data_IF_188548714789
#
_entry.id   IF_188548714789
#
_cell.length_a   1.000
_cell.length_b   1.000
_cell.length_c   1.000
_cell.angle_alpha   90.00
_cell.angle_beta   90.00
_cell.angle_gamma   90.00
#
_symmetry.space_group_name_H-M   'P 1'
#
loop_
_entity.id
_entity.type
_entity.pdbx_description
1 polymer ?
#
# COMPACT_ATOMS: atom_id res chain seq x y z
N UNK A 1 21.98 -7.98 -17.15
CA UNK A 1 21.15 -6.52 -17.69
C UNK A 1 20.62 -6.00 -16.99
N UNK A 2 20.94 -4.23 -16.92
CA UNK A 2 20.65 -3.55 -15.59
C UNK A 2 19.09 -3.12 -16.41
N UNK A 3 18.00 -3.33 -15.54
CA UNK A 3 16.82 -3.21 -15.73
C UNK A 3 16.56 -1.33 -16.11
N UNK A 4 16.19 -0.64 -17.51
CA UNK A 4 16.12 0.30 -17.58
C UNK A 4 14.55 0.79 -17.01
N UNK A 5 14.79 1.79 -16.48
CA UNK A 5 14.02 2.22 -15.81
C UNK A 5 13.45 3.50 -16.82
N UNK A 6 12.08 3.25 -16.79
CA UNK A 6 11.12 4.51 -17.47
C UNK A 6 10.81 5.28 -16.40
N UNK A 7 10.59 6.69 -16.62
CA UNK A 7 10.36 8.00 -15.86
C UNK A 7 9.09 7.99 -16.78
N UNK A 8 7.77 8.40 -15.97
CA UNK A 8 6.69 8.32 -16.55
C UNK A 8 5.89 9.31 -16.28
N UNK A 9 6.45 10.10 -15.30
CA UNK A 9 6.29 11.63 -14.77
C UNK A 9 7.22 11.87 -13.86
N UNK A 10 7.33 13.21 -13.43
CA UNK A 10 7.76 13.77 -12.62
C UNK A 10 7.31 15.21 -12.08
N UNK A 11 8.13 15.82 -10.63
CA UNK A 11 7.91 16.92 -10.05
C UNK A 11 6.28 16.92 -9.46
N UNK A 12 6.06 15.53 -8.55
CA UNK A 12 5.14 15.33 -7.40
C UNK A 12 5.71 15.99 -6.29
N UNK A 13 4.98 15.93 -5.23
CA UNK A 13 5.44 16.66 -3.32
C UNK A 13 6.26 14.97 -3.21
N UNK A 14 4.76 13.72 -3.38
CA UNK A 14 5.33 12.32 -2.73
C UNK A 14 4.27 11.61 -3.29
N UNK A 15 4.76 10.70 -3.99
CA UNK A 15 3.78 9.81 -4.92
C UNK A 15 3.92 8.24 -4.27
N UNK A 16 2.55 8.03 -3.95
CA UNK A 16 2.20 6.78 -3.11
C UNK A 16 0.93 6.08 -3.70
N UNK A 17 0.65 4.42 -3.05
CA UNK A 17 -0.21 3.59 -3.31
C UNK A 17 -0.92 3.55 -5.02
N UNK A 18 0.07 3.17 -5.53
CA UNK A 18 0.03 3.06 -6.87
C UNK A 18 -0.97 1.76 -6.91
N UNK A 19 -1.96 1.84 -7.65
CA UNK A 19 -3.27 0.26 -8.14
C UNK A 19 -3.28 0.55 -9.68
N UNK A 20 -3.25 -0.57 -10.40
CA UNK A 20 -3.41 -0.54 -11.57
C UNK A 20 -4.81 -1.38 -11.90
N UNK A 21 -5.62 -0.33 -12.76
CA UNK A 21 -6.94 -0.85 -13.26
C UNK A 21 -6.77 -1.68 -14.37
N UNK A 22 -7.41 -3.19 -14.46
CA UNK A 22 -7.07 -4.09 -15.33
C UNK A 22 -7.43 -4.11 -16.68
N UNK A 23 -8.65 -3.91 -16.53
CA UNK A 23 -9.63 -3.61 -17.83
C UNK A 23 -9.63 -1.99 -18.17
N UNK A 24 -9.32 -0.92 -17.31
CA UNK A 24 -9.42 0.22 -18.35
C UNK A 24 -8.48 0.48 -18.58
N UNK A 25 -6.83 0.02 -18.08
CA UNK A 25 -5.67 0.32 -18.82
C UNK A 25 -4.94 1.71 -18.20
N UNK A 26 -5.40 1.99 -17.01
CA UNK A 26 -4.86 3.30 -16.23
C UNK A 26 -4.25 2.62 -14.78
N UNK A 27 -3.24 3.48 -14.30
CA UNK A 27 -2.51 3.26 -13.20
C UNK A 27 -3.10 4.36 -12.51
N UNK A 28 -3.95 4.09 -11.03
CA UNK A 28 -3.85 4.98 -10.02
C UNK A 28 -2.71 5.25 -9.17
N UNK A 29 -2.30 6.48 -8.78
CA UNK A 29 -1.48 6.48 -7.58
C UNK A 29 -1.89 8.18 -6.71
N UNK A 30 -1.65 8.12 -5.63
CA UNK A 30 -1.29 9.19 -4.76
C UNK A 30 -0.25 10.51 -4.94
N UNK A 31 -0.61 11.65 -5.15
CA UNK A 31 0.29 12.56 -4.91
C UNK A 31 -0.04 13.19 -3.83
N UNK A 32 0.44 12.68 -2.50
CA UNK A 32 -0.15 12.91 -0.99
C UNK A 32 -0.28 14.29 -0.42
N UNK A 33 0.96 15.07 -0.58
CA UNK A 33 0.98 16.15 -0.30
C UNK A 33 0.36 17.23 -1.01
N UNK A 34 0.12 16.88 -2.34
CA UNK A 34 -0.07 17.76 -3.61
C UNK A 34 -2.02 17.42 -3.02
N UNK A 35 -2.54 16.79 -2.38
CA UNK A 35 -3.92 16.44 -2.22
C UNK A 35 -4.61 16.24 -3.83
N UNK A 36 -3.73 15.02 -4.27
CA UNK A 36 -4.25 14.62 -5.73
C UNK A 36 -3.83 13.76 -6.06
N UNK A 37 -4.46 12.93 -6.24
CA UNK A 37 -5.52 11.13 -6.93
C UNK A 37 -4.64 11.49 -8.25
N UNK A 38 -3.79 10.94 -8.64
CA UNK A 38 -3.96 10.95 -10.37
C UNK A 38 -3.63 9.38 -10.79
N UNK A 39 -3.55 9.87 -12.09
CA UNK A 39 -4.27 8.57 -13.27
C UNK A 39 -2.98 8.85 -13.73
N UNK A 40 -2.16 7.64 -14.62
CA UNK A 40 -1.31 7.47 -15.38
C UNK A 40 -2.06 6.56 -16.59
N UNK A 41 -1.90 7.09 -18.00
CA UNK A 41 -2.11 5.83 -18.79
C UNK A 41 -1.12 6.03 -20.18
N UNK A 42 -1.15 5.32 -21.03
CA UNK A 42 -0.17 5.39 -22.12
C UNK A 42 -0.49 6.33 -22.93
N UNK A 43 -1.96 6.25 -22.94
CA UNK A 43 -2.37 7.35 -23.86
C UNK A 43 -2.39 8.87 -23.73
N UNK A 44 -2.52 8.75 -22.20
CA UNK A 44 -2.68 10.48 -21.84
C UNK A 44 -1.32 11.05 -21.18
N UNK A 45 -0.55 10.04 -20.41
CA UNK A 45 0.31 10.09 -19.41
C UNK A 45 -0.32 10.81 -18.34
N UNK A 46 0.12 11.28 -17.33
CA UNK A 46 -0.13 11.70 -16.47
C UNK A 46 -1.31 12.52 -16.41
N UNK A 47 -2.26 12.42 -15.61
CA UNK A 47 -3.58 13.54 -15.08
C UNK A 47 -3.91 13.65 -14.18
N UNK A 48 -4.89 14.21 -13.53
CA UNK A 48 -5.50 14.43 -12.12
C UNK A 48 -6.86 13.11 -12.43
N UNK A 49 -6.78 12.53 -11.64
CA UNK A 49 -8.07 11.82 -11.73
C UNK A 49 -9.33 12.78 -10.19
N UNK A 50 -8.44 12.49 -9.30
CA UNK A 50 -9.50 13.29 -8.43
C UNK A 50 -8.63 14.42 -7.53
N UNK A 51 -9.35 15.66 -7.02
CA UNK A 51 -8.74 16.65 -5.92
C UNK A 51 -10.15 17.42 -5.59
N UNK A 52 -10.24 18.03 -4.48
CA UNK A 52 -9.67 17.57 -3.25
C UNK A 52 -9.60 15.62 -3.02
N UNK A 53 -8.80 15.12 -2.60
CA UNK A 53 -8.56 13.70 -2.30
C UNK A 53 -8.48 13.18 -1.01
N UNK A 54 -8.42 14.32 0.19
CA UNK A 54 -8.18 14.02 1.34
C UNK A 54 -7.10 13.52 1.81
N UNK A 55 -6.17 13.91 0.98
CA UNK A 55 -4.42 13.22 1.21
C UNK A 55 -4.73 11.92 0.97
N UNK A 56 -5.29 11.04 0.20
CA UNK A 56 -5.10 10.16 -0.05
C UNK A 56 -3.81 9.00 -0.30
N UNK A 57 -3.67 8.20 0.36
CA UNK A 57 -1.98 7.47 0.54
C UNK A 57 -2.58 6.03 -0.47
N UNK A 58 -2.76 5.04 0.50
CA UNK A 58 -2.74 3.49 0.06
C UNK A 58 -4.21 3.33 -0.72
N UNK A 59 -3.79 2.94 -1.72
CA UNK A 59 -5.37 2.33 -2.51
C UNK A 59 -5.25 0.40 -2.89
N UNK A 60 -6.79 0.18 -3.08
CA UNK A 60 -7.14 -1.13 -3.79
C UNK A 60 -8.21 -0.94 -3.68
N UNK A 61 -8.70 -2.04 -4.82
CA UNK A 61 -9.96 -2.47 -5.53
C UNK A 61 -10.34 -3.55 -4.28
N UNK A 62 -12.15 -3.36 -4.21
CA UNK A 62 -12.50 -4.28 -3.65
C UNK A 62 -13.29 -4.96 -4.68
N UNK A 63 -13.96 -6.67 -4.82
CA UNK A 63 -14.28 -7.38 -5.56
C UNK A 63 -15.13 -6.94 -6.11
N UNK A 64 -15.76 -6.09 -6.55
CA UNK A 64 -16.76 -5.05 -7.12
C UNK A 64 -15.63 -3.93 -8.10
N UNK A 65 -14.54 -3.98 -7.96
CA UNK A 65 -13.96 -3.20 -8.77
C UNK A 65 -14.22 -1.92 -8.08
N UNK A 66 -14.62 -1.53 -6.90
CA UNK A 66 -14.66 -0.44 -6.27
C UNK A 66 -13.76 0.26 -5.87
N UNK A 67 -13.02 1.52 -5.96
CA UNK A 67 -11.85 2.10 -5.10
C UNK A 67 -12.05 2.43 -3.67
N UNK A 68 -11.29 1.50 -3.24
CA UNK A 68 -10.82 1.66 -1.52
C UNK A 68 -9.87 2.79 -1.28
N UNK A 69 -9.80 3.86 -0.79
CA UNK A 69 -8.65 4.49 -0.32
C UNK A 69 -8.66 4.71 1.15
N UNK A 70 -7.46 4.96 1.78
CA UNK A 70 -7.24 4.98 2.67
C UNK A 70 -6.50 6.56 2.83
N UNK A 71 -7.41 7.64 3.76
CA UNK A 71 -7.22 9.48 3.50
C UNK A 71 -6.42 9.51 5.17
N UNK A 72 -5.55 10.45 4.84
CA UNK A 72 -4.56 11.03 5.78
C UNK A 72 -4.93 12.02 6.77
N UNK A 73 -6.22 12.60 5.74
CA UNK A 73 -6.79 14.28 6.12
C UNK A 73 -7.94 14.10 6.75
N UNK A 74 -8.57 13.08 7.13
CA UNK A 74 -10.03 12.99 7.50
C UNK A 74 -9.83 11.48 8.62
N UNK A 75 -8.62 11.04 8.46
CA UNK A 75 -7.85 9.75 9.47
C UNK A 75 -9.26 8.67 8.82
N UNK A 76 -9.52 7.86 7.35
CA UNK A 76 -10.61 6.87 7.16
C UNK A 76 -10.27 6.23 6.16
N UNK A 77 -10.69 4.83 6.06
CA UNK A 77 -10.51 4.23 5.09
C UNK A 77 -12.17 4.80 4.20
N UNK A 78 -12.15 4.97 3.29
CA UNK A 78 -13.65 5.07 2.21
C UNK A 78 -13.52 3.93 1.24
N UNK A 79 -14.38 4.23 0.63
CA UNK A 79 -15.16 3.63 -0.88
C UNK A 79 -15.58 4.52 -1.77
N UNK A 80 -15.11 4.43 -3.04
CA UNK A 80 -16.04 5.27 -4.27
C UNK A 80 -17.10 4.23 -4.57
N UNK A 81 -18.10 4.51 -4.77
CA UNK A 81 -19.37 3.87 -5.24
C UNK A 81 -19.38 4.52 -6.97
N UNK A 82 -20.15 3.44 -7.55
CA UNK A 82 -20.16 3.53 -8.84
C UNK A 82 -20.96 5.24 -9.36
N UNK A 83 -21.58 5.44 -8.64
CA UNK A 83 -22.02 7.00 -8.95
C UNK A 83 -21.17 8.06 -8.52
N UNK A 84 -20.02 7.78 -8.19
CA UNK A 84 -18.62 8.56 -7.41
C UNK A 84 -18.91 9.28 -5.84
N UNK A 85 -19.71 8.47 -5.43
CA UNK A 85 -19.90 8.92 -3.79
C UNK A 85 -18.91 8.62 -3.53
N UNK A 86 -18.04 8.84 -2.43
CA UNK A 86 -17.39 8.63 -1.49
C UNK A 86 -17.71 7.88 -0.23
N UNK A 87 -17.98 7.21 0.33
CA UNK A 87 -18.53 6.73 1.88
C UNK A 87 -17.31 6.29 2.33
N UNK A 88 -17.09 6.45 3.61
CA UNK A 88 -16.61 5.91 5.30
C UNK A 88 -16.66 4.45 5.29
N UNK A 89 -15.68 3.51 5.15
CA UNK A 89 -16.06 2.20 5.99
C UNK A 89 -15.48 2.13 6.95
N UNK A 90 -14.47 2.71 7.56
CA UNK A 90 -13.73 2.81 8.65
C UNK A 90 -13.32 4.07 9.35
N UNK A 91 -13.49 4.71 10.58
CA UNK A 91 -13.45 6.01 10.60
C UNK A 91 -12.71 6.52 12.31
N UNK A 92 -13.25 5.43 12.97
CA UNK A 92 -13.16 5.21 14.42
C UNK A 92 -12.84 3.97 15.23
N UNK A 93 -12.09 3.27 16.03
CA UNK A 93 -12.07 2.20 17.14
C UNK A 93 -12.36 2.39 18.25
N UNK A 94 -13.71 2.20 18.79
CA UNK A 94 -13.46 2.29 20.48
C UNK A 94 -14.01 3.76 20.62
N UNK A 95 -14.63 4.39 19.57
CA UNK A 95 -15.04 5.60 19.91
C UNK A 95 -13.86 6.77 19.48
N UNK A 96 -12.53 6.51 19.39
CA UNK A 96 -11.53 6.82 19.09
C UNK A 96 -11.30 6.95 17.56
N UNK A 97 -11.35 8.45 17.58
CA UNK A 97 -10.54 8.02 15.79
C UNK A 97 -9.29 7.40 15.36
N UNK A 98 -9.47 6.89 14.45
CA UNK A 98 -8.01 5.94 14.04
C UNK A 98 -7.10 6.92 13.80
N UNK A 99 -5.76 6.86 13.94
CA UNK A 99 -4.65 7.37 13.51
C UNK A 99 -4.22 8.13 11.85
N UNK A 100 -4.37 7.41 11.15
CA UNK A 100 -4.19 8.12 10.05
C UNK A 100 -3.95 6.67 8.90
N UNK A 101 -5.20 5.71 8.72
CA UNK A 101 -5.09 4.84 7.61
C UNK A 101 -3.76 4.65 6.61
N UNK A 102 -2.92 4.02 6.18
CA UNK A 102 -1.97 4.44 5.61
C UNK A 102 -1.74 3.55 4.05
N UNK A 103 -1.61 2.20 4.29
CA UNK A 103 -1.72 0.76 2.96
C UNK A 103 -2.38 0.53 3.47
N UNK A 104 -3.34 -0.45 2.68
CA UNK A 104 -4.59 -1.39 2.01
C UNK A 104 -4.74 -2.50 1.27
N UNK A 105 -5.01 -4.08 1.46
CA UNK A 105 -5.02 -4.73 0.73
C UNK A 105 -6.75 -5.32 0.96
N UNK A 106 -7.19 -5.59 0.03
CA UNK A 106 -8.42 -6.25 0.31
C UNK A 106 -8.22 -7.73 -0.61
N UNK A 107 -8.87 -8.93 0.42
CA UNK A 107 -9.00 -10.10 0.20
C UNK A 107 -9.84 -10.62 -0.44
N UNK A 108 -9.76 -11.73 -0.71
CA UNK A 108 -10.80 -12.72 -1.73
C UNK A 108 -11.69 -12.67 -1.36
N UNK A 109 -12.51 -12.66 -0.10
CA UNK A 109 -13.33 -12.86 0.64
C UNK A 109 -14.60 -11.73 1.02
N UNK A 110 -13.40 -10.49 0.44
CA UNK A 110 -14.37 -9.59 0.51
C UNK A 110 -13.72 -8.81 2.12
N UNK A 111 -12.99 -9.28 2.64
CA UNK A 111 -12.32 -8.26 3.97
C UNK A 111 -11.01 -7.32 3.78
N UNK A 112 -11.10 -6.20 4.09
CA UNK A 112 -10.78 -5.21 3.78
C UNK A 112 -9.50 -4.95 5.09
N UNK A 113 -8.00 -5.03 4.72
CA UNK A 113 -7.21 -5.08 5.66
C UNK A 113 -6.37 -3.64 5.33
N UNK A 114 -5.94 -2.82 6.59
CA UNK A 114 -5.63 -1.56 6.43
C UNK A 114 -4.30 -1.32 7.54
N UNK A 115 -3.46 -0.31 7.35
CA UNK A 115 -2.36 0.09 8.37
C UNK A 115 -2.65 1.52 9.13
N UNK A 116 -2.72 1.54 10.19
CA UNK A 116 -2.81 2.86 11.00
C UNK A 116 -1.66 3.44 11.74
N UNK A 117 -0.80 3.71 10.98
CA UNK A 117 0.36 4.29 11.75
C UNK A 117 0.12 6.14 11.97
N UNK A 118 0.36 6.79 12.54
CA UNK A 118 0.44 8.23 12.80
C UNK A 118 1.12 9.57 11.59
N UNK A 119 1.35 8.89 10.30
CA UNK A 119 1.91 9.68 9.32
C UNK A 119 1.34 10.69 9.28
N UNK A 120 -0.45 10.75 8.55
CA UNK A 120 -1.20 11.64 8.60
C UNK A 120 -1.33 12.50 9.50
N UNK A 121 -1.13 12.49 10.97
CA UNK A 121 -0.74 13.88 12.17
C UNK A 121 0.02 14.41 12.27
N UNK A 122 1.15 14.42 11.02
CA UNK A 122 2.29 15.18 11.14
C UNK A 122 1.62 15.96 9.81
N UNK A 123 2.80 17.58 9.95
CA UNK A 123 2.47 18.49 8.59
C UNK A 123 2.91 17.40 7.80
N UNK A 124 3.37 18.20 6.52
CA UNK A 124 3.39 17.70 4.74
C UNK A 124 2.43 16.48 4.45
N UNK A 125 2.78 14.83 5.71
CA UNK A 125 2.13 13.80 4.97
C UNK A 125 0.75 13.67 5.68
N UNK A 126 -0.11 15.14 6.10
CA UNK A 126 -1.46 14.96 6.34
C UNK A 126 -1.86 16.45 7.25
N UNK A 127 -2.42 16.26 8.14
CA UNK A 127 -3.12 17.25 9.03
C UNK A 127 -2.64 17.25 10.57
N UNK A 128 -1.40 18.51 10.62
CA UNK A 128 -1.67 18.23 12.08
C UNK A 128 -1.84 18.37 12.92
N UNK A 129 -2.34 17.41 14.09
CA UNK A 129 -3.10 16.90 14.98
C UNK A 129 -3.16 16.03 15.69
N UNK A 130 -3.40 15.75 17.39
CA UNK A 130 -3.00 14.60 18.47
C UNK A 130 -3.29 13.44 18.00
N UNK A 131 -2.76 12.28 18.50
CA UNK A 131 -2.99 10.97 18.23
C UNK A 131 -4.31 10.94 19.52
N UNK A 132 -5.45 10.06 18.85
CA UNK A 132 -6.37 9.71 20.07
C UNK A 132 -6.13 8.30 20.66
N UNK A 133 -5.79 7.44 19.50
CA UNK A 133 -5.25 5.78 19.98
C UNK A 133 -3.70 5.95 20.46
N UNK A 134 -3.92 4.83 21.83
CA UNK A 134 -2.51 4.99 22.32
C UNK A 134 -1.22 3.92 21.76
N UNK A 135 -1.44 3.70 20.87
CA UNK A 135 -1.02 2.61 19.52
C UNK A 135 -0.94 2.62 18.07
N UNK A 136 -0.28 1.89 17.20
CA UNK A 136 -0.39 1.85 15.98
C UNK A 136 -0.86 0.44 15.42
N UNK A 137 -2.29 0.48 15.04
CA UNK A 137 -2.93 -0.57 14.73
C UNK A 137 -3.14 -1.31 13.36
N UNK A 138 -3.24 -2.45 12.79
CA UNK A 138 -3.62 -3.09 12.05
C UNK A 138 -4.55 -3.53 12.10
N UNK A 139 -5.85 -3.14 11.18
CA UNK A 139 -7.53 -3.36 11.26
C UNK A 139 -7.96 -4.23 10.12
N UNK A 140 -8.85 -4.73 10.47
CA UNK A 140 -9.87 -5.40 9.46
C UNK A 140 -11.40 -4.64 9.44
N UNK A 141 -11.96 -4.45 8.14
CA UNK A 141 -13.01 -4.44 7.82
C UNK A 141 -14.03 -5.72 6.72
N UNK A 142 -14.82 -6.18 7.42
CA UNK A 142 -15.73 -6.99 7.07
C UNK A 142 -16.65 -6.41 6.30
N UNK A 143 -17.29 -7.13 5.24
CA UNK A 143 -18.63 -6.53 4.03
C UNK A 143 -20.00 -6.01 4.82
N UNK A 144 -20.03 -5.70 6.37
CA UNK A 144 -20.97 -4.72 7.00
C UNK A 144 -20.21 -3.96 7.97
N UNK A 145 -20.21 -2.38 6.97
CA UNK A 145 -19.44 -1.85 7.88
C UNK A 145 -19.86 -1.01 9.26
N UNK A 146 -19.97 -1.42 10.62
CA UNK A 146 -20.30 -1.13 11.95
C UNK A 146 -18.78 -0.80 12.61
N UNK A 147 -17.85 -0.98 12.10
CA UNK A 147 -16.54 -0.91 13.19
C UNK A 147 -15.49 -1.36 12.63
N UNK A 148 -13.96 -1.04 12.68
CA UNK A 148 -13.40 -1.80 12.25
C UNK A 148 -12.35 -2.60 13.21
N UNK A 149 -12.70 -3.95 12.83
CA UNK A 149 -11.90 -5.11 13.67
C UNK A 149 -10.22 -4.92 14.02
N UNK A 150 -10.16 -4.71 14.83
CA UNK A 150 -8.01 -4.38 15.82
C UNK A 150 -7.59 -5.90 15.76
N UNK A 151 -6.59 -6.04 14.90
CA UNK A 151 -5.77 -7.55 14.45
C UNK A 151 -4.70 -7.52 15.73
N UNK A 152 -4.27 -6.57 15.07
CA UNK A 152 -2.66 -6.12 16.18
C UNK A 152 -2.29 -5.14 16.25
N UNK A 153 -1.83 -4.60 17.47
CA UNK A 153 -1.20 -3.32 17.58
C UNK A 153 0.06 -3.24 18.48
N UNK A 154 0.70 -4.03 18.39
CA UNK A 154 2.35 -3.81 18.61
C UNK A 154 3.53 -3.60 17.97
N UNK A 155 3.16 -2.74 16.85
CA UNK A 155 3.69 -2.44 15.91
C UNK A 155 4.30 -1.23 15.98
N UNK A 156 5.56 -0.37 15.74
CA UNK A 156 5.77 0.96 16.15
C UNK A 156 5.25 2.04 14.90
N UNK A 157 5.76 1.39 13.57
CA UNK A 157 4.92 1.99 12.21
C UNK A 157 4.57 1.27 11.04
N UNK A 158 3.58 0.40 11.79
CA UNK A 158 2.99 -0.47 10.72
C UNK A 158 2.78 -0.20 8.93
N UNK A 159 2.98 -0.17 8.10
CA UNK A 159 3.00 0.37 6.67
C UNK A 159 2.39 -1.13 5.67
N UNK A 160 3.07 -1.17 4.40
CA UNK A 160 2.74 -1.76 3.91
C UNK A 160 2.62 -3.53 4.04
N UNK A 161 1.12 -4.04 3.59
CA UNK A 161 0.97 -5.27 3.91
C UNK A 161 0.47 -5.71 2.84
N UNK A 162 0.76 -7.27 2.43
CA UNK A 162 0.05 -8.20 1.91
C UNK A 162 -0.47 -9.60 1.91
N UNK A 163 -0.87 -10.58 1.13
CA UNK A 163 -1.51 -11.95 1.48
C UNK A 163 -0.27 -12.60 0.35
N UNK A 164 0.13 -14.11 1.14
CA UNK A 164 0.43 -14.78 0.37
C UNK A 164 -0.75 -15.02 -1.05
N UNK A 165 -0.29 -15.66 -2.23
CA UNK A 165 -0.92 -15.98 -3.03
C UNK A 165 -2.42 -17.02 -2.83
N UNK A 166 -2.12 -17.88 -1.71
CA UNK A 166 -3.26 -18.55 -1.31
C UNK A 166 -3.98 -17.90 0.17
N UNK A 167 -3.90 -16.59 0.21
CA UNK A 167 -4.11 -16.02 1.49
C UNK A 167 -4.22 -16.20 3.20
N UNK A 168 -3.43 -17.35 3.25
CA UNK A 168 -2.86 -18.08 4.41
C UNK A 168 -1.88 -17.62 5.74
N UNK A 169 -1.37 -16.47 4.47
CA UNK A 169 -0.30 -15.51 5.43
C UNK A 169 -0.61 -14.01 4.97
N UNK A 170 -0.47 -13.09 6.37
CA UNK A 170 -0.59 -11.68 6.35
C UNK A 170 0.77 -11.03 6.09
N UNK A 171 1.67 -10.65 5.73
CA UNK A 171 2.78 -9.97 5.70
C UNK A 171 2.20 -8.99 5.71
N UNK A 172 3.17 -7.91 7.33
CA UNK A 172 3.01 -6.42 7.46
C UNK A 172 4.91 -6.15 7.80
N UNK A 173 5.43 -5.11 7.06
CA UNK A 173 6.12 -4.16 7.71
C UNK A 173 6.44 -3.18 8.93
N UNK A 174 7.31 -3.29 9.42
CA UNK A 174 7.16 -1.54 10.42
C UNK A 174 8.17 -0.86 10.04
N UNK A 175 8.18 0.25 9.52
CA UNK A 175 8.72 1.01 8.51
C UNK A 175 10.16 1.20 9.92
N UNK A 176 9.69 1.86 11.37
CA UNK A 176 10.47 2.26 12.07
C UNK A 176 11.51 1.00 12.71
N UNK A 177 11.30 0.04 12.78
CA UNK A 177 11.83 -1.56 12.99
C UNK A 177 12.59 -2.16 11.91
N UNK A 178 12.25 -1.33 10.60
CA UNK A 178 13.19 -2.60 9.78
C UNK A 178 13.08 -3.74 9.44
N UNK A 179 11.60 -3.98 9.90
CA UNK A 179 11.30 -5.32 9.63
C UNK A 179 10.06 -6.08 9.08
N UNK A 180 9.96 -7.20 8.87
CA UNK A 180 8.90 -7.71 8.15
C UNK A 180 8.13 -8.82 8.95
N UNK A 181 6.95 -9.00 9.71
CA UNK A 181 6.19 -10.13 9.89
C UNK A 181 5.26 -10.39 9.11
N UNK A 182 5.16 -12.05 9.37
CA UNK A 182 4.29 -12.97 8.89
C UNK A 182 3.46 -13.47 10.01
N UNK A 183 1.78 -13.40 9.42
CA UNK A 183 0.93 -13.95 10.32
C UNK A 183 0.31 -15.00 9.42
N UNK A 184 -0.55 -15.75 10.15
CA UNK A 184 -1.37 -16.74 9.64
C UNK A 184 -2.95 -16.38 10.34
N UNK A 185 -3.15 -16.56 8.94
CA UNK A 185 -4.94 -15.86 8.35
C UNK A 185 -5.92 -16.74 8.56
N UNK A 186 -6.62 -16.91 9.91
CA UNK A 186 -7.71 -17.38 10.03
C UNK A 186 -8.70 -17.23 9.67
N UNK A 187 -9.66 -18.36 9.47
CA UNK A 187 -11.02 -18.49 8.41
C UNK A 187 -11.35 -17.12 8.88
N UNK A 188 -12.02 -16.97 10.12
CA UNK A 188 -12.62 -15.54 10.61
C UNK A 188 -11.68 -13.84 10.21
N UNK A 189 -10.81 -14.54 9.50
CA UNK A 189 -9.88 -13.02 9.02
C UNK A 189 -8.73 -12.65 10.19
N UNK A 190 -9.37 -13.03 11.65
CA UNK A 190 -8.45 -12.79 12.52
C UNK A 190 -6.94 -13.51 12.33
N UNK A 191 -5.73 -12.52 13.15
CA UNK A 191 -4.61 -13.35 12.61
C UNK A 191 -4.17 -13.81 14.43
N UNK A 192 -3.17 -14.55 13.67
CA UNK A 192 -2.53 -15.86 14.54
C UNK A 192 -0.99 -15.56 14.13
N UNK A 193 -0.35 -16.51 15.07
CA UNK A 193 1.21 -16.79 15.18
C UNK A 193 2.30 -15.86 14.74
N UNK A 194 1.99 -14.43 14.93
CA UNK A 194 2.74 -13.57 14.69
C UNK A 194 4.60 -13.92 14.83
N UNK A 195 4.93 -13.52 14.01
CA UNK A 195 6.66 -13.73 14.03
C UNK A 195 7.25 -13.09 13.27
N UNK A 196 8.39 -12.85 13.43
CA UNK A 196 9.30 -12.08 12.70
C UNK A 196 9.52 -13.19 11.35
N UNK A 197 9.54 -12.60 10.01
CA UNK A 197 9.61 -13.01 8.96
C UNK A 197 11.42 -13.00 8.21
N UNK A 198 11.36 -11.65 7.82
CA UNK A 198 12.81 -11.00 7.36
C UNK A 198 12.98 -9.56 8.24
N UNK A 199 14.35 -8.77 7.69
CA UNK A 199 14.71 -7.57 8.05
C UNK A 199 15.24 -7.04 6.62
N UNK A 200 14.99 -5.37 5.90
CA UNK A 200 15.30 -4.81 5.01
C UNK A 200 16.14 -4.56 5.64
N UNK A 201 17.66 -4.88 5.11
CA UNK A 201 18.93 -4.57 5.61
C UNK A 201 19.50 -3.40 4.53
N UNK A 202 20.48 -2.39 4.91
CA UNK A 202 20.74 -1.70 3.85
C UNK A 202 21.72 -0.55 4.44
N UNK A 203 22.30 0.56 3.74
CA UNK A 203 23.41 0.91 4.36
C UNK A 203 23.10 2.66 3.33
N UNK A 204 22.46 2.35 2.14
CA UNK A 204 21.37 3.46 1.39
C UNK A 204 20.34 3.63 2.46
N UNK A 205 19.64 5.17 1.60
CA UNK A 205 18.36 5.89 2.70
C UNK A 205 17.18 4.98 1.94
N UNK A 206 16.55 4.48 2.68
CA UNK A 206 15.29 3.74 2.75
C UNK A 206 14.82 3.31 4.15
N UNK A 207 13.25 2.33 4.17
CA UNK A 207 12.58 1.92 4.98
C UNK A 207 11.57 1.24 4.08
N UNK A 208 11.16 -0.05 4.69
CA UNK A 208 10.21 -0.93 4.78
C UNK A 208 8.98 0.52 4.18
N UNK A 209 8.17 0.06 3.62
CA UNK A 209 7.31 1.18 3.29
C UNK A 209 5.78 0.05 2.49
N UNK A 210 5.71 0.38 0.55
CA UNK A 210 4.84 -0.71 0.16
C UNK A 210 5.29 -1.74 -0.20
N UNK A 211 4.58 -2.87 0.14
CA UNK A 211 5.07 -3.98 0.02
C UNK A 211 3.65 -4.78 -0.78
N UNK A 212 4.20 -5.93 -1.87
CA UNK A 212 3.69 -6.76 -2.68
C UNK A 212 4.13 -8.42 -2.96
N UNK A 213 3.22 -8.88 -3.36
CA UNK A 213 4.05 -10.55 -3.99
C UNK A 213 3.53 -10.50 -5.49
N UNK A 214 4.73 -11.63 -5.90
CA UNK A 214 4.89 -11.72 -7.41
C UNK A 214 4.19 -13.11 -7.47
N UNK A 215 3.65 -13.53 -8.83
CA UNK A 215 3.13 -14.93 -9.15
C UNK A 215 3.98 -16.24 -8.80
N UNK A 216 5.15 -16.00 -8.51
CA UNK A 216 5.77 -17.41 -7.44
C UNK A 216 5.94 -17.17 -6.23
N UNK A 217 5.18 -16.16 -5.98
CA UNK A 217 5.25 -15.97 -4.20
C UNK A 217 6.28 -15.19 -3.84
N UNK A 218 7.42 -14.48 -4.49
CA UNK A 218 8.29 -13.64 -3.65
C UNK A 218 7.76 -12.59 -3.11
N UNK A 219 8.32 -12.16 -2.00
CA UNK A 219 7.48 -11.03 -1.16
C UNK A 219 8.50 -9.83 -1.44
N UNK A 220 8.45 -8.70 -2.79
CA UNK A 220 9.06 -7.37 -2.99
C UNK A 220 8.22 -6.53 -1.48
N UNK A 221 9.22 -5.68 -1.38
CA UNK A 221 9.37 -4.49 -0.04
C UNK A 221 10.25 -3.21 -0.51
N UNK A 222 9.40 -2.71 0.08
CA UNK A 222 10.27 -1.18 -0.37
C UNK A 222 11.10 -1.11 0.73
N UNK A 223 12.52 -0.47 0.80
CA UNK A 223 13.28 -0.45 1.87
C UNK A 223 15.38 0.32 1.29
N UNK A 224 15.67 -0.07 2.39
CA UNK A 224 17.26 1.03 2.32
C UNK A 224 17.64 0.41 0.59
N UNK A 225 17.47 0.97 0.31
CA UNK A 225 18.31 1.27 -1.54
C UNK A 225 17.45 0.92 -2.62
N UNK A 226 16.10 0.72 -2.82
CA UNK A 226 14.93 0.68 -3.87
C UNK A 226 13.98 -0.93 -2.68
N UNK A 227 14.28 -1.82 -4.01
CA UNK A 227 12.74 -2.66 -3.45
C UNK A 227 13.25 -3.78 -3.42
N UNK A 228 13.08 -4.75 -2.37
CA UNK A 228 14.19 -5.90 -1.59
C UNK A 228 12.86 -7.20 -2.13
N UNK A 229 13.46 -7.90 -2.91
CA UNK A 229 12.69 -9.06 -2.85
C UNK A 229 13.24 -10.48 -2.16
N UNK A 230 12.21 -11.15 -1.64
CA UNK A 230 12.83 -12.17 -1.04
C UNK A 230 11.95 -13.56 -1.37
N UNK A 231 12.15 -14.64 -1.47
CA UNK A 231 11.47 -15.60 -1.93
C UNK A 231 10.68 -16.47 -1.02
N UNK A 232 9.82 -17.01 -0.82
CA UNK A 232 9.01 -17.51 0.12
C UNK A 232 9.38 -18.09 1.59
N UNK A 233 10.81 -18.38 1.35
CA UNK A 233 11.31 -18.56 2.59
C UNK A 233 12.13 -17.22 3.18
N UNK A 234 11.99 -16.37 3.15
CA UNK A 234 12.61 -14.99 3.44
C UNK A 234 14.19 -14.94 2.90
N UNK A 235 14.73 -15.78 2.36
CA UNK A 235 15.89 -15.00 1.25
C UNK A 235 16.01 -14.26 0.54
N UNK A 236 16.73 -13.04 1.05
CA UNK A 236 16.72 -11.98 0.13
C UNK A 236 17.36 -12.58 -1.03
N UNK A 237 16.69 -12.12 -2.60
CA UNK A 237 16.60 -12.64 -3.80
C UNK A 237 17.53 -11.77 -4.87
N UNK A 238 17.51 -10.42 -4.45
CA UNK A 238 17.73 -8.92 -4.88
C UNK A 238 16.88 -7.79 -4.07
N UNK A 239 18.02 -6.76 -4.47
CA UNK A 239 17.68 -5.62 -4.09
C UNK A 239 17.70 -4.42 -5.39
N UNK A 240 16.22 -4.34 -6.06
CA UNK A 240 16.34 -3.28 -7.31
C UNK A 240 16.67 -2.07 -6.79
N UNK A 241 17.53 -1.48 -7.17
CA UNK A 241 17.71 -0.10 -6.90
C UNK A 241 17.61 0.49 -7.67
N UNK A 242 16.36 1.67 -7.55
CA UNK A 242 15.63 2.25 -7.78
C UNK A 242 16.25 3.99 -7.82
N UNK A 243 15.69 4.80 -8.92
CA UNK A 243 16.46 6.09 -8.80
C UNK A 243 16.05 7.06 -8.00
N UNK A 244 15.21 7.01 -6.97
CA UNK A 244 14.57 7.65 -6.50
C UNK A 244 14.43 6.79 -4.64
N UNK A 245 14.21 7.59 -3.46
CA UNK A 245 13.61 6.99 -2.23
C UNK A 245 12.25 6.44 -2.45
N UNK A 246 11.79 4.63 -2.73
CA UNK A 246 10.98 4.03 -3.35
C UNK A 246 9.88 4.35 -2.05
N UNK A 247 8.76 4.79 -2.21
CA UNK A 247 7.16 4.28 -1.41
C UNK A 247 6.64 3.25 -1.42
N UNK A 248 6.30 3.12 -2.89
CA UNK A 248 5.51 1.91 -3.35
C UNK A 248 5.34 1.34 -4.22
N UNK A 249 5.08 0.05 -4.83
CA UNK A 249 4.94 -0.33 -6.80
C UNK A 249 3.52 -1.03 -6.81
N UNK A 250 3.08 -0.93 -7.71
CA UNK A 250 2.23 -1.67 -8.61
C UNK A 250 2.23 -2.79 -9.83
N UNK A 251 1.93 -3.49 -9.53
CA UNK A 251 2.19 -4.26 -11.03
C UNK A 251 0.96 -3.63 -12.19
N UNK A 252 1.16 -3.87 -13.47
CA UNK A 252 0.27 -3.74 -14.28
C UNK A 252 0.87 -3.90 -16.05
N UNK A 253 -0.13 -3.31 -17.15
CA UNK A 253 0.04 -3.96 -18.21
C UNK A 253 -0.50 -5.02 -18.44
N UNK A 254 -1.02 -5.65 -19.38
CA UNK A 254 -2.21 -6.69 -19.70
C UNK A 254 -1.08 -7.93 -19.53
N UNK A 255 0.50 -8.24 -18.94
CA UNK A 255 0.94 -9.19 -18.63
C UNK A 255 1.44 -9.21 -17.16
N UNK A 256 1.04 -7.92 -16.51
CA UNK A 256 1.00 -8.04 -15.17
C UNK A 256 2.76 -8.13 -15.22
N UNK A 257 4.10 -7.58 -16.02
CA UNK A 257 5.36 -8.17 -16.24
C UNK A 257 5.47 -6.23 -15.75
N UNK A 258 5.33 -5.20 -15.84
CA UNK A 258 5.60 -3.84 -15.38
C UNK A 258 5.41 -4.08 -14.03
N UNK A 259 6.59 -2.90 -13.51
CA UNK A 259 6.34 -3.14 -12.36
C UNK A 259 6.68 -1.19 -12.11
N UNK A 260 5.06 -0.64 -11.91
CA UNK A 260 5.00 0.56 -11.48
C UNK A 260 5.22 0.79 -10.22
N UNK A 261 5.87 2.29 -10.08
CA UNK A 261 6.73 2.67 -8.45
C UNK A 261 6.51 4.33 -8.80
N UNK A 262 6.06 4.20 -7.26
CA UNK A 262 6.08 5.61 -7.00
C UNK A 262 7.18 6.01 -6.19
N UNK A 263 7.87 6.39 -6.68
CA UNK A 263 9.30 6.70 -5.55
C UNK A 263 9.42 8.27 -5.90
N UNK A 264 9.37 9.23 -4.06
CA UNK A 264 8.96 10.49 -3.89
C UNK A 264 8.40 11.29 -5.05
N UNK A 265 9.11 11.82 -5.73
CA UNK A 265 9.11 13.20 -6.95
C UNK A 265 8.83 12.67 -8.08
N UNK A 266 8.68 11.42 -8.68
CA UNK A 266 8.38 10.48 -9.70
C UNK A 266 7.47 9.18 -9.97
N UNK A 267 7.07 8.96 -10.86
CA UNK A 267 6.59 7.49 -11.69
C UNK A 267 7.39 7.13 -12.23
N UNK A 268 7.90 5.86 -11.73
CA UNK A 268 8.78 4.82 -12.83
C UNK A 268 8.09 3.61 -13.32
N UNK A 269 8.66 3.13 -14.54
CA UNK A 269 7.96 1.47 -15.00
C UNK A 269 9.01 0.75 -15.24
N UNK A 270 9.75 -0.69 -14.67
CA UNK A 270 10.56 -1.27 -15.00
C UNK A 270 9.86 -2.96 -15.23
N UNK A 271 10.40 -3.15 -15.95
CA UNK A 271 10.18 -4.88 -16.67
C UNK A 271 10.42 -5.90 -15.55
N UNK A 272 9.80 -6.53 -15.36
CA UNK A 272 10.18 -7.86 -14.42
C UNK A 272 9.97 -9.25 -15.51
N UNK A 273 10.79 -10.55 -15.23
CA UNK A 273 10.59 -12.01 -15.59
C UNK A 273 8.91 -12.40 -14.94
N UNK A 274 9.09 -12.44 -13.83
CA UNK A 274 7.80 -13.03 -13.22
C UNK A 274 6.59 -12.13 -13.15
N UNK A 275 5.59 -12.02 -13.69
CA UNK A 275 4.47 -11.36 -13.14
C UNK A 275 3.55 -10.83 -11.70
N UNK A 276 3.25 -10.65 -11.67
CA UNK A 276 2.43 -10.12 -10.64
C UNK A 276 0.61 -10.85 -10.44
N UNK A 277 0.16 -10.12 -9.49
CA UNK A 277 -0.93 -10.92 -9.41
C UNK A 277 -2.14 -9.80 -9.63
N UNK A 278 -3.67 -10.07 -10.61
CA UNK A 278 -4.14 -8.81 -10.61
C UNK A 278 -4.96 -8.17 -9.46
N UNK A 279 -5.49 -7.23 -9.42
CA UNK A 279 -5.63 -6.42 -8.45
C UNK A 279 -7.53 -6.92 -7.71
N UNK A 280 -8.22 -7.44 -8.63
CA UNK A 280 -9.62 -7.95 -8.18
C UNK A 280 -10.20 -8.93 -9.41
#
# INVERSE_FOLDING_TARGET
MTSSFEQLGTGFLFTEGPLWHPTGKFLLFSDMPGDHLRRWSAATGVTTFRKPCDMSNGLAYDRQGRLIACEHATSRVTRTEADGRIVPLATHFEGKQLNSPNDIVCKSDGGIYFSDPPYGRAKFYGVERPQELSFQGVYMVGADPKSPALLVDDFDRPNGLCFSADERRLFINDTARKHIRVFDVRLNGTLGNGRLWTETKGDKPGAPDGMKIDAAGNVYCCGPGGIHVFDPGANLLEVLAVPEYTANFAWGDDDYRSLFITASTSLYRVRRTIPGLPAF
#
